data_IF_595544243243
#
_entry.id   IF_595544243243
#
_cell.length_a   1.000
_cell.length_b   1.000
_cell.length_c   1.000
_cell.angle_alpha   90.00
_cell.angle_beta   90.00
_cell.angle_gamma   90.00
#
_symmetry.space_group_name_H-M   'P 1'
#
loop_
_entity.id
_entity.type
_entity.pdbx_description
1 polymer ?
#
# COMPACT_ATOMS: atom_id res chain seq x y z
N UNK A 1 -57.87 -20.26 36.71
CA UNK A 1 -57.40 -20.97 35.97
C UNK A 1 -57.68 -21.13 34.66
N UNK A 2 -57.01 -20.97 33.58
CA UNK A 2 -57.25 -20.96 31.91
C UNK A 2 -56.00 -21.52 31.39
N UNK A 3 -56.25 -22.57 31.18
CA UNK A 3 -54.66 -23.46 30.23
C UNK A 3 -54.90 -23.18 28.57
N UNK A 4 -54.38 -22.72 27.79
CA UNK A 4 -54.37 -22.87 26.45
C UNK A 4 -52.73 -23.22 25.98
N UNK A 5 -52.92 -24.74 25.57
CA UNK A 5 -51.79 -25.02 25.11
C UNK A 5 -51.31 -23.99 23.38
N UNK A 6 -50.02 -24.29 23.05
CA UNK A 6 -49.62 -24.02 22.29
C UNK A 6 -49.80 -24.73 20.83
N UNK A 7 -50.23 -24.11 19.71
CA UNK A 7 -50.06 -24.39 18.16
C UNK A 7 -48.40 -24.47 17.55
N UNK A 8 -48.30 -25.15 16.79
CA UNK A 8 -47.03 -25.75 16.47
C UNK A 8 -46.25 -24.69 14.89
N UNK A 9 -45.22 -24.92 15.12
CA UNK A 9 -43.97 -24.70 13.54
C UNK A 9 -45.00 -25.15 12.61
N UNK A 10 -44.53 -24.56 11.57
CA UNK A 10 -44.35 -24.37 10.53
C UNK A 10 -42.74 -23.87 9.87
N UNK A 11 -41.96 -24.58 9.55
CA UNK A 11 -40.78 -23.88 8.99
C UNK A 11 -40.91 -24.41 7.53
N UNK A 12 -41.10 -23.44 6.16
CA UNK A 12 -40.82 -23.79 5.28
C UNK A 12 -39.71 -23.52 4.55
N UNK A 13 -38.91 -24.61 4.45
CA UNK A 13 -37.53 -24.37 3.48
C UNK A 13 -38.28 -23.93 1.59
N UNK A 14 -36.78 -23.84 1.09
CA UNK A 14 -36.51 -24.02 -0.35
C UNK A 14 -36.87 -22.53 -1.13
N UNK A 15 -36.32 -22.48 -2.41
CA UNK A 15 -35.32 -23.11 -2.97
C UNK A 15 -34.85 -21.85 -3.84
N UNK A 16 -33.36 -21.83 -3.95
CA UNK A 16 -32.38 -21.65 -5.07
C UNK A 16 -32.67 -21.14 -6.34
N UNK A 17 -32.48 -19.93 -6.84
CA UNK A 17 -31.98 -20.00 -8.61
C UNK A 17 -31.54 -18.46 -8.54
N UNK A 18 -30.18 -19.34 -8.84
CA UNK A 18 -29.55 -18.57 -10.14
C UNK A 18 -28.57 -19.91 -10.84
N UNK A 19 -28.04 -20.09 -12.12
CA UNK A 19 -27.87 -18.98 -12.90
C UNK A 19 -28.43 -19.31 -14.26
N UNK A 20 -28.57 -17.88 -15.59
CA UNK A 20 -28.73 -18.93 -16.69
C UNK A 20 -28.04 -17.88 -18.01
N UNK A 21 -26.70 -18.26 -17.87
CA UNK A 21 -25.98 -18.24 -19.41
C UNK A 21 -26.51 -19.23 -20.63
N UNK A 22 -26.86 -18.66 -22.03
CA UNK A 22 -26.26 -19.47 -22.77
C UNK A 22 -25.48 -18.69 -24.25
N UNK A 23 -24.01 -19.48 -24.56
CA UNK A 23 -23.98 -19.60 -25.75
C UNK A 23 -23.15 -18.49 -26.25
N UNK A 24 -21.88 -18.29 -26.83
CA UNK A 24 -21.35 -19.11 -27.82
C UNK A 24 -22.40 -18.15 -29.43
N UNK A 25 -20.91 -17.32 -29.96
CA UNK A 25 -20.98 -17.32 -31.58
C UNK A 25 -19.35 -17.65 -31.84
N UNK A 26 -19.47 -18.31 -33.02
CA UNK A 26 -17.78 -18.30 -33.29
C UNK A 26 -18.22 -17.87 -34.61
N UNK A 27 -17.44 -17.03 -35.24
CA UNK A 27 -17.62 -16.85 -36.94
C UNK A 27 -16.30 -16.82 -37.19
N UNK A 28 -15.63 -17.17 -38.02
CA UNK A 28 -14.03 -17.04 -38.54
C UNK A 28 -14.45 -16.25 -40.05
N UNK A 29 -13.57 -15.44 -40.19
CA UNK A 29 -12.75 -15.62 -41.43
C UNK A 29 -12.12 -15.01 -42.60
N UNK A 30 -11.15 -15.38 -42.72
CA UNK A 30 -9.86 -14.58 -43.74
C UNK A 30 -10.81 -13.28 -44.72
N UNK A 31 -9.72 -12.37 -44.81
CA UNK A 31 -9.08 -11.78 -46.18
C UNK A 31 -7.77 -10.70 -46.25
N UNK A 32 -6.81 -10.99 -47.07
CA UNK A 32 -6.12 -10.49 -47.95
C UNK A 32 -5.62 -8.98 -47.52
N UNK A 33 -4.69 -8.99 -47.28
CA UNK A 33 -3.61 -8.77 -47.72
C UNK A 33 -3.68 -6.60 -48.91
N UNK A 34 -2.71 -6.26 -48.80
CA UNK A 34 -2.17 -5.08 -49.76
C UNK A 34 -0.94 -4.60 -48.97
N UNK A 35 0.25 -5.30 -49.75
CA UNK A 35 1.37 -4.37 -49.66
C UNK A 35 1.59 -3.13 -50.11
N UNK A 36 2.35 -2.40 -49.24
CA UNK A 36 3.39 -1.58 -50.63
C UNK A 36 4.67 -1.51 -49.74
N UNK A 37 5.72 -2.39 -50.74
CA UNK A 37 6.61 -1.93 -51.03
C UNK A 37 6.99 -0.36 -51.28
N UNK A 38 8.40 0.11 -50.80
CA UNK A 38 9.15 1.54 -51.57
C UNK A 38 9.33 2.15 -51.06
N UNK A 39 11.08 2.67 -50.76
CA UNK A 39 12.18 2.14 -51.44
C UNK A 39 13.15 2.55 -50.71
N UNK A 40 14.17 1.69 -50.10
CA UNK A 40 15.69 2.51 -50.31
C UNK A 40 16.07 3.72 -51.16
N UNK A 41 16.83 5.14 -50.49
CA UNK A 41 17.63 5.42 -51.20
C UNK A 41 18.59 6.15 -49.87
N UNK A 42 19.77 5.14 -50.31
CA UNK A 42 20.92 5.89 -49.83
C UNK A 42 21.90 6.35 -51.27
N UNK A 43 22.55 7.87 -51.59
CA UNK A 43 23.10 8.26 -52.25
C UNK A 43 24.52 9.27 -51.32
N UNK A 44 25.27 8.23 -51.40
CA UNK A 44 26.67 8.81 -51.45
C UNK A 44 27.09 9.49 -52.86
N UNK A 45 27.48 10.51 -52.16
CA UNK A 45 28.46 11.38 -53.32
C UNK A 45 29.62 12.34 -52.56
N UNK A 46 30.61 11.81 -53.13
CA UNK A 46 31.68 12.12 -52.83
C UNK A 46 32.12 13.91 -53.12
N UNK A 47 33.11 14.43 -52.23
CA UNK A 47 34.02 15.49 -53.08
C UNK A 47 35.04 15.83 -51.75
N UNK A 48 36.89 15.19 -52.36
CA UNK A 48 37.53 15.95 -51.96
C UNK A 48 37.84 17.34 -52.02
N UNK A 49 38.42 18.12 -50.76
CA UNK A 49 39.64 19.11 -51.25
C UNK A 49 40.57 19.28 -49.72
N UNK A 50 41.62 18.78 -50.28
CA UNK A 50 42.87 19.68 -49.44
C UNK A 50 44.20 19.90 -50.38
N UNK A 51 45.08 21.02 -50.02
CA UNK A 51 45.94 20.84 -49.81
C UNK A 51 46.65 22.20 -49.22
N UNK A 52 47.84 22.34 -48.40
CA UNK A 52 49.04 22.10 -48.08
C UNK A 52 49.65 22.13 -46.88
N UNK A 53 50.74 22.12 -46.30
CA UNK A 53 51.51 21.76 -45.24
C UNK A 53 52.81 22.76 -44.79
N UNK A 54 52.52 22.87 -43.37
CA UNK A 54 53.85 23.31 -43.10
C UNK A 54 54.72 24.97 -43.02
N UNK A 55 55.19 25.01 -41.66
CA UNK A 55 55.73 24.53 -40.25
C UNK A 55 55.83 25.06 -39.19
N UNK A 56 55.97 24.59 -38.01
CA UNK A 56 56.55 24.83 -36.78
C UNK A 56 56.41 25.93 -35.84
N UNK A 57 56.35 26.39 -34.55
CA UNK A 57 56.28 25.42 -33.12
C UNK A 57 56.28 26.33 -31.91
N UNK A 58 56.48 26.15 -30.83
CA UNK A 58 55.08 25.57 -29.92
C UNK A 58 54.42 26.49 -28.92
N UNK A 59 53.43 26.47 -28.22
CA UNK A 59 53.44 26.68 -26.74
C UNK A 59 51.75 27.30 -25.99
N UNK A 60 51.17 26.35 -25.36
CA UNK A 60 50.47 26.97 -24.31
C UNK A 60 50.92 26.40 -23.18
N UNK A 61 49.99 26.87 -21.76
CA UNK A 61 49.92 28.56 -21.53
C UNK A 61 50.33 28.53 -20.11
N UNK A 62 50.57 30.04 -19.94
CA UNK A 62 50.88 30.41 -18.57
C UNK A 62 50.01 31.41 -17.54
N UNK A 63 48.60 30.93 -17.92
CA UNK A 63 47.82 31.77 -16.86
C UNK A 63 48.27 31.74 -15.53
N UNK A 64 48.79 32.45 -14.79
CA UNK A 64 49.00 32.50 -13.87
C UNK A 64 47.91 33.15 -12.69
N UNK A 65 47.84 31.96 -11.77
CA UNK A 65 47.26 32.18 -10.44
C UNK A 65 46.19 33.34 -10.42
N UNK A 66 44.99 33.17 -10.83
CA UNK A 66 43.33 33.87 -9.57
C UNK A 66 43.62 32.92 -8.40
N UNK A 67 43.98 33.33 -7.19
CA UNK A 67 43.99 33.09 -5.91
C UNK A 67 42.50 33.45 -5.84
N UNK A 68 41.68 32.68 -6.11
CA UNK A 68 39.88 33.50 -5.49
C UNK A 68 40.29 33.17 -3.98
N UNK A 69 39.84 34.06 -3.42
CA UNK A 69 39.61 33.62 -1.78
C UNK A 69 38.60 33.15 -1.35
N UNK A 70 38.48 32.07 -1.51
CA UNK A 70 36.60 31.73 -0.64
C UNK A 70 36.12 32.08 0.36
N UNK A 71 35.11 33.33 0.42
CA UNK A 71 34.83 34.18 0.83
C UNK A 71 33.73 32.71 1.89
N UNK A 72 33.85 31.96 2.81
CA UNK A 72 33.11 31.73 3.52
C UNK A 72 31.63 32.59 3.97
N UNK A 73 31.24 32.58 3.55
CA UNK A 73 29.91 33.12 3.55
C UNK A 73 28.52 32.41 3.63
N UNK A 74 28.12 32.25 4.81
CA UNK A 74 26.91 31.78 5.09
C UNK A 74 26.30 30.26 5.56
N UNK A 75 26.80 29.62 6.43
CA UNK A 75 25.61 29.13 7.28
C UNK A 75 24.61 28.21 6.83
N UNK A 76 25.62 27.43 6.11
CA UNK A 76 24.10 26.11 5.27
C UNK A 76 24.18 25.01 7.07
N UNK A 77 23.05 25.51 7.65
CA UNK A 77 22.61 24.40 8.20
C UNK A 77 22.60 22.89 8.00
N UNK A 78 23.60 22.32 7.77
CA UNK A 78 24.03 20.53 7.47
C UNK A 78 22.73 20.34 8.29
N UNK A 79 21.41 20.40 7.90
CA UNK A 79 20.34 19.40 8.14
C UNK A 79 20.62 18.01 8.16
N UNK A 80 20.77 17.18 9.16
CA UNK A 80 21.57 16.00 9.15
C UNK A 80 20.81 15.45 7.92
N UNK A 81 21.29 15.55 6.56
CA UNK A 81 20.76 14.47 5.68
C UNK A 81 21.45 13.06 5.69
N UNK A 82 19.99 12.58 6.47
CA UNK A 82 20.11 11.11 6.85
C UNK A 82 20.65 10.45 5.64
N UNK A 83 21.57 8.95 5.81
CA UNK A 83 21.41 8.36 4.48
C UNK A 83 20.35 8.36 3.88
N UNK A 84 21.02 8.02 2.48
CA UNK A 84 19.88 8.68 1.43
C UNK A 84 19.72 6.76 0.81
N UNK A 85 18.45 6.59 0.94
CA UNK A 85 18.42 5.05 0.86
C UNK A 85 18.72 4.61 -0.88
N UNK A 86 18.35 5.63 -1.27
CA UNK A 86 18.42 5.52 -3.36
C UNK A 86 17.48 6.02 -3.76
N UNK A 87 16.91 5.48 -4.71
CA UNK A 87 15.50 5.94 -6.10
C UNK A 87 14.64 4.83 -5.20
N UNK A 88 13.71 5.29 -4.93
CA UNK A 88 12.24 4.02 -5.14
C UNK A 88 12.24 3.34 -6.09
N UNK A 89 12.50 1.81 -6.34
CA UNK A 89 11.98 0.53 -7.43
C UNK A 89 10.58 1.02 -7.56
N UNK A 90 9.85 1.16 -6.54
CA UNK A 90 8.15 1.05 -6.53
C UNK A 90 7.98 2.82 -7.01
N UNK A 91 6.67 2.83 -8.05
CA UNK A 91 5.84 4.02 -7.80
C UNK A 91 5.37 4.21 -6.80
N UNK A 92 5.42 5.51 -6.21
CA UNK A 92 4.57 5.97 -4.86
C UNK A 92 2.90 5.81 -4.95
N UNK A 93 2.40 5.72 -6.32
CA UNK A 93 0.84 5.45 -6.39
C UNK A 93 0.74 3.87 -7.18
N UNK A 94 1.50 3.36 -6.69
CA UNK A 94 1.33 1.84 -6.84
C UNK A 94 0.24 1.58 -5.77
N UNK A 95 -0.40 0.67 -6.14
CA UNK A 95 -1.39 -0.25 -5.26
C UNK A 95 -0.77 -1.28 -4.39
N UNK A 96 -1.34 -1.36 -3.40
CA UNK A 96 -0.22 -2.50 -2.44
C UNK A 96 -0.58 -4.10 -2.60
N UNK A 97 -1.66 -3.88 -2.82
CA UNK A 97 -2.44 -5.44 -3.59
C UNK A 97 -1.63 -6.07 -4.07
N UNK A 98 -0.77 -5.10 -4.93
CA UNK A 98 0.41 -5.76 -6.36
C UNK A 98 1.97 -5.26 -5.80
N UNK A 99 1.66 -4.79 -5.17
CA UNK A 99 3.43 -4.33 -4.44
C UNK A 99 3.57 -5.71 -3.47
N UNK A 100 2.71 -6.03 -2.84
CA UNK A 100 2.50 -7.53 -1.43
C UNK A 100 1.65 -8.59 -2.20
N UNK A 101 2.03 -9.47 -3.48
CA UNK A 101 1.86 -10.45 -4.14
C UNK A 101 1.50 -11.88 -3.31
N UNK A 102 2.36 -11.84 -2.65
CA UNK A 102 3.22 -12.95 -2.30
C UNK A 102 2.69 -12.87 -0.78
N UNK A 103 2.19 -11.62 0.08
CA UNK A 103 2.20 -11.35 1.64
C UNK A 103 0.52 -11.37 1.66
N UNK A 104 0.06 -12.54 2.42
CA UNK A 104 -1.57 -12.73 2.18
C UNK A 104 -1.90 -11.72 3.44
N UNK A 105 -1.17 -12.24 4.15
CA UNK A 105 -1.55 -11.27 5.91
C UNK A 105 -1.18 -9.32 5.68
N UNK A 106 -0.27 -9.50 4.64
CA UNK A 106 -0.40 -8.04 4.26
C UNK A 106 -1.53 -7.51 3.95
N UNK A 107 -1.90 -7.96 2.58
CA UNK A 107 -2.40 -7.34 2.32
C UNK A 107 -4.00 -7.55 3.06
N UNK A 108 -4.31 -8.39 3.98
CA UNK A 108 -5.56 -8.45 4.80
C UNK A 108 -5.13 -7.06 5.61
N UNK A 109 -4.13 -6.78 6.13
CA UNK A 109 -3.84 -6.08 7.11
C UNK A 109 -4.09 -4.23 6.67
N UNK A 110 -3.77 -4.29 5.33
CA UNK A 110 -3.80 -2.94 4.30
C UNK A 110 -5.41 -2.72 4.13
N UNK A 111 -6.34 -3.59 3.55
CA UNK A 111 -7.66 -3.53 3.61
C UNK A 111 -8.29 -3.34 4.66
N UNK A 112 -8.04 -3.90 5.71
CA UNK A 112 -8.52 -3.86 7.28
C UNK A 112 -8.11 -1.97 7.40
N UNK A 113 -7.58 -1.93 7.42
CA UNK A 113 -7.12 -0.24 7.86
C UNK A 113 -7.61 0.57 6.48
N UNK A 114 -7.85 0.21 5.50
CA UNK A 114 -8.39 1.04 4.30
C UNK A 114 -6.90 2.12 3.71
N UNK A 115 -6.01 1.35 3.78
CA UNK A 115 -4.85 1.74 2.97
C UNK A 115 -4.51 1.03 1.86
N UNK A 116 -4.16 1.39 0.68
CA UNK A 116 -4.35 1.09 -0.81
C UNK A 116 -3.07 1.50 -1.72
N UNK A 117 -2.55 2.68 -1.10
CA UNK A 117 -1.28 2.67 -1.87
C UNK A 117 -0.11 3.11 -1.29
N UNK A 118 0.86 2.65 -1.56
CA UNK A 118 2.45 3.19 -1.27
C UNK A 118 2.56 4.02 -0.81
N UNK A 119 1.82 5.42 -1.19
CA UNK A 119 1.81 7.09 -0.71
C UNK A 119 1.12 7.06 0.83
N UNK A 120 0.05 6.44 0.82
CA UNK A 120 -0.60 6.24 2.46
C UNK A 120 0.47 5.48 3.36
N UNK A 121 0.54 4.24 2.96
CA UNK A 121 1.63 3.52 3.64
C UNK A 121 2.73 4.30 4.03
N UNK A 122 3.74 5.42 3.34
CA UNK A 122 4.36 5.93 3.89
C UNK A 122 4.36 7.17 4.96
N UNK A 123 3.26 7.44 5.04
CA UNK A 123 2.23 8.07 5.92
C UNK A 123 2.30 8.36 7.45
N UNK A 124 2.70 6.64 7.47
CA UNK A 124 1.76 5.81 8.62
C UNK A 124 3.03 5.36 9.41
N UNK A 125 3.68 5.92 10.47
CA UNK A 125 4.82 5.70 11.28
C UNK A 125 4.14 3.47 11.77
N UNK A 126 5.49 2.86 11.63
CA UNK A 126 5.45 1.90 12.08
C UNK A 126 4.49 1.43 13.14
N UNK A 127 4.98 2.12 14.30
CA UNK A 127 4.01 2.27 15.84
C UNK A 127 2.51 2.20 15.50
N UNK A 128 2.41 3.13 14.95
CA UNK A 128 0.76 3.51 14.65
C UNK A 128 0.22 3.28 13.88
N UNK A 129 1.26 2.24 13.12
CA UNK A 129 0.29 0.73 12.05
C UNK A 129 -0.19 -0.31 13.31
N UNK A 130 0.48 -0.70 14.15
CA UNK A 130 0.84 -1.28 15.04
C UNK A 130 -0.57 -1.13 15.63
N UNK A 131 -0.27 0.10 16.59
CA UNK A 131 -1.68 0.15 17.51
C UNK A 131 -2.89 0.08 16.66
N UNK A 132 -3.26 0.67 15.29
CA UNK A 132 -4.31 0.85 14.51
C UNK A 132 -4.83 -0.73 14.19
N UNK A 133 -3.67 -1.20 14.23
CA UNK A 133 -4.11 -2.78 13.82
C UNK A 133 -5.17 -3.86 15.01
N UNK A 134 -4.10 -3.13 16.20
CA UNK A 134 -4.57 -3.97 17.41
C UNK A 134 -5.45 -3.48 18.23
N UNK A 135 -6.12 -2.17 17.88
CA UNK A 135 -6.76 -1.16 18.65
C UNK A 135 -8.21 -1.97 19.00
N UNK A 136 -8.59 -2.47 17.74
CA UNK A 136 -10.11 -3.17 17.75
C UNK A 136 -10.09 -4.39 18.24
N UNK A 137 -9.00 -5.07 18.19
CA UNK A 137 -9.03 -6.03 18.96
C UNK A 137 -8.56 -6.21 20.20
N UNK A 138 -8.30 -5.22 20.79
CA UNK A 138 -7.83 -4.75 22.33
C UNK A 138 -9.04 -4.57 22.87
N UNK A 139 -10.09 -3.52 21.98
CA UNK A 139 -11.27 -3.03 22.32
C UNK A 139 -12.69 -4.39 22.40
N UNK A 140 -12.39 -5.26 21.90
CA UNK A 140 -13.48 -6.21 21.58
C UNK A 140 -13.08 -7.81 22.63
N UNK A 141 -11.56 -7.72 22.96
CA UNK A 141 -11.32 -8.42 24.32
C UNK A 141 -11.48 -7.71 25.68
N UNK A 142 -11.44 -6.53 25.46
CA UNK A 142 -12.24 -5.71 27.06
C UNK A 142 -14.17 -6.04 26.84
N UNK A 143 -14.72 -6.07 25.79
CA UNK A 143 -15.69 -6.51 25.73
C UNK A 143 -16.61 -7.96 26.49
N UNK A 144 -15.44 -8.45 25.59
CA UNK A 144 -15.51 -10.09 26.29
C UNK A 144 -15.70 -10.16 27.72
N UNK A 145 -14.46 -9.19 28.34
CA UNK A 145 -14.10 -9.27 30.04
C UNK A 145 -15.38 -8.96 30.31
N UNK A 146 -15.81 -8.16 29.67
CA UNK A 146 -17.27 -7.14 30.58
C UNK A 146 -17.98 -8.56 30.34
N UNK A 147 -18.69 -8.61 29.78
CA UNK A 147 -19.53 -9.91 29.19
C UNK A 147 -19.36 -10.94 30.40
N UNK A 148 -18.54 -11.76 30.53
CA UNK A 148 -18.16 -12.59 31.56
C UNK A 148 -17.77 -12.36 32.76
N UNK A 149 -17.75 -10.98 33.14
CA UNK A 149 -17.66 -10.65 34.57
C UNK A 149 -19.19 -10.27 34.89
N UNK A 150 -20.27 -10.06 33.92
CA UNK A 150 -21.52 -9.70 33.84
C UNK A 150 -22.28 -11.23 34.75
N UNK A 151 -21.79 -12.20 33.91
CA UNK A 151 -21.84 -13.56 33.95
C UNK A 151 -21.47 -14.29 35.12
N UNK A 152 -20.54 -13.75 35.79
CA UNK A 152 -20.09 -14.56 37.10
C UNK A 152 -18.71 -15.48 36.79
N UNK A 153 -18.23 -15.28 35.33
CA UNK A 153 -17.24 -15.89 35.20
C UNK A 153 -15.87 -14.83 34.32
N UNK A 154 -14.98 -15.22 33.95
CA UNK A 154 -13.63 -14.60 33.59
C UNK A 154 -13.08 -15.64 32.86
N UNK A 155 -11.69 -15.02 32.21
CA UNK A 155 -10.85 -15.67 30.97
C UNK A 155 -9.65 -16.21 31.71
N UNK A 156 -8.75 -16.77 31.39
CA UNK A 156 -7.97 -18.02 32.40
C UNK A 156 -6.47 -16.79 33.15
N UNK A 157 -6.66 -16.38 34.13
CA UNK A 157 -5.63 -15.19 34.91
C UNK A 157 -6.26 -13.97 35.10
N UNK A 158 -7.80 -13.77 34.86
CA UNK A 158 -8.38 -12.97 34.60
C UNK A 158 -9.42 -12.40 35.89
N UNK A 159 -9.28 -13.65 36.63
CA UNK A 159 -10.38 -12.87 37.97
C UNK A 159 -10.33 -11.78 38.67
N UNK A 160 -9.13 -11.28 38.92
CA UNK A 160 -8.81 -9.64 39.75
C UNK A 160 -9.96 -8.70 38.58
N UNK A 161 -9.77 -8.63 37.17
CA UNK A 161 -10.80 -7.83 36.03
C UNK A 161 -12.06 -7.93 36.82
N UNK A 162 -12.21 -9.61 36.66
CA UNK A 162 -14.01 -9.86 37.12
C UNK A 162 -14.26 -9.61 38.48
N UNK A 163 -13.63 -9.48 39.11
CA UNK A 163 -13.68 -9.31 41.05
C UNK A 163 -14.33 -7.38 40.66
N UNK A 164 -12.91 -6.97 40.32
CA UNK A 164 -13.11 -5.53 40.13
C UNK A 164 -14.38 -4.67 39.90
N UNK A 165 -14.57 -5.44 38.44
CA UNK A 165 -15.77 -4.99 37.97
C UNK A 165 -17.05 -5.24 38.34
N UNK A 166 -17.52 -5.94 39.13
CA UNK A 166 -18.43 -6.99 40.17
C UNK A 166 -18.55 -5.88 41.42
N UNK A 167 -17.76 -5.64 41.96
CA UNK A 167 -17.41 -4.30 42.65
C UNK A 167 -18.25 -2.60 42.35
N UNK A 168 -17.21 -2.68 41.26
CA UNK A 168 -17.63 -0.77 40.58
C UNK A 168 -19.55 -1.02 39.98
N UNK A 169 -19.70 -2.27 39.31
CA UNK A 169 -21.24 -2.15 39.19
C UNK A 169 -21.86 -2.59 40.53
N UNK A 170 -21.49 -2.88 41.63
CA UNK A 170 -22.08 -3.04 42.32
C UNK A 170 -21.89 -1.37 43.45
N UNK A 171 -20.95 -0.65 43.41
CA UNK A 171 -20.85 0.52 43.87
C UNK A 171 -21.79 1.76 43.10
N UNK A 172 -22.03 1.33 41.89
CA UNK A 172 -23.16 2.04 41.35
C UNK A 172 -24.93 1.33 41.39
N UNK A 173 -25.51 2.11 43.01
CA UNK A 173 -26.18 2.03 42.76
C UNK A 173 -27.40 2.92 42.51
N UNK A 174 -28.05 2.37 41.00
CA UNK A 174 -29.14 2.92 40.61
C UNK A 174 -28.85 4.54 40.56
N UNK A 175 -29.09 5.06 39.30
CA UNK A 175 -29.32 6.12 38.82
C UNK A 175 -30.41 5.72 38.03
N UNK A 176 -32.00 5.48 39.10
CA UNK A 176 -32.82 4.89 38.35
C UNK A 176 -33.53 6.30 39.08
#
# INVERSE_FOLDING_TARGET
MARKKPVKKKTAKRASKAPSTPARKASGSASKAAKKVVKKKPAAARKKAAPAPAPAAPAAPARKKGVRKATIASGIRVKKAGKKLGRSRIPIDAPLDVVFQNEQQAREAFEFLGIHTIRELEQINPDDLVMRLTSPAKKTVGRIRMILAMNNRCLQDDELFALEYQERQNQTPGTR
#
